data_IF_476378197983
#
_entry.id   IF_476378197983
#
_cell.length_a   1.000
_cell.length_b   1.000
_cell.length_c   1.000
_cell.angle_alpha   90.00
_cell.angle_beta   90.00
_cell.angle_gamma   90.00
#
_symmetry.space_group_name_H-M   'P 1'
#
loop_
_entity.id
_entity.type
_entity.pdbx_description
1 polymer ?
#
# COMPACT_ATOMS: atom_id res chain seq x y z
N UNK A 1 16.29 -8.65 -18.37
CA UNK A 1 15.95 -8.35 -16.58
C UNK A 1 15.10 -6.64 -16.38
N UNK A 2 14.21 -6.86 -16.23
CA UNK A 2 13.50 -5.39 -16.02
C UNK A 2 13.03 -5.21 -17.04
N UNK A 3 12.71 -5.48 -18.29
CA UNK A 3 13.01 -5.44 -19.87
C UNK A 3 11.07 -5.45 -20.22
N UNK A 4 10.71 -6.57 -19.70
CA UNK A 4 9.24 -6.47 -19.97
C UNK A 4 7.84 -5.30 -19.99
N UNK A 5 7.04 -5.03 -20.84
CA UNK A 5 6.39 -3.99 -20.86
C UNK A 5 5.51 -4.36 -19.77
N UNK A 6 5.29 -3.14 -19.39
CA UNK A 6 4.09 -2.54 -17.94
C UNK A 6 3.48 -1.01 -18.67
N UNK A 7 2.10 -0.93 -18.61
CA UNK A 7 1.37 -0.05 -18.68
C UNK A 7 0.88 0.57 -17.13
N UNK A 8 1.64 1.38 -16.78
CA UNK A 8 1.63 2.96 -16.33
C UNK A 8 0.33 2.83 -15.83
N UNK A 9 0.14 3.78 -14.30
CA UNK A 9 -1.68 3.96 -14.33
C UNK A 9 -1.88 5.25 -15.49
N UNK A 10 -1.32 5.73 -15.86
CA UNK A 10 -1.79 6.77 -17.42
C UNK A 10 -1.80 6.70 -18.42
N UNK A 11 -1.57 4.74 -18.54
CA UNK A 11 -1.79 4.00 -19.64
C UNK A 11 -0.31 4.13 -20.85
N UNK A 12 0.38 5.06 -20.36
CA UNK A 12 2.12 4.67 -20.95
C UNK A 12 2.39 3.31 -20.71
N UNK A 13 2.73 3.23 -21.79
CA UNK A 13 3.44 1.67 -21.97
C UNK A 13 5.18 1.53 -22.00
N UNK A 14 5.79 1.52 -20.81
CA UNK A 14 7.20 1.54 -20.58
C UNK A 14 7.87 0.28 -20.05
N UNK A 15 9.01 -0.19 -19.98
CA UNK A 15 9.57 -1.30 -19.57
C UNK A 15 9.71 -1.31 -18.26
N UNK A 16 9.83 -2.26 -17.12
CA UNK A 16 9.32 -2.72 -16.09
C UNK A 16 10.58 -1.46 -15.10
N UNK A 17 11.50 -1.90 -15.61
CA UNK A 17 12.79 -0.82 -15.08
C UNK A 17 12.53 0.74 -15.15
N UNK A 18 12.33 1.18 -15.95
CA UNK A 18 12.13 2.62 -15.97
C UNK A 18 10.57 2.91 -15.10
N UNK A 19 9.91 2.17 -15.39
CA UNK A 19 8.77 2.27 -14.19
C UNK A 19 8.88 2.15 -13.00
N UNK A 20 9.92 1.09 -12.22
CA UNK A 20 10.90 1.33 -11.06
C UNK A 20 11.48 2.32 -10.60
N UNK A 21 11.89 2.96 -11.66
CA UNK A 21 12.90 4.61 -11.28
C UNK A 21 12.08 5.55 -11.37
N UNK A 22 11.20 5.25 -12.39
CA UNK A 22 9.42 6.60 -12.22
C UNK A 22 9.12 6.84 -10.54
N UNK A 23 8.66 5.54 -10.18
CA UNK A 23 8.31 5.21 -8.80
C UNK A 23 8.79 5.16 -7.62
N UNK A 24 10.36 5.86 -7.84
CA UNK A 24 11.30 5.61 -7.26
C UNK A 24 11.51 4.33 -6.03
N UNK A 25 11.33 3.07 -7.05
CA UNK A 25 11.42 1.89 -6.20
C UNK A 25 13.51 1.61 -5.84
N UNK A 26 13.78 2.01 -4.91
CA UNK A 26 14.91 2.19 -4.55
C UNK A 26 15.52 0.18 -4.13
N UNK A 27 14.41 -0.03 -3.37
CA UNK A 27 14.83 -1.90 -2.80
C UNK A 27 13.34 -2.66 -2.76
N UNK A 28 13.60 -3.88 -3.02
CA UNK A 28 12.71 -5.14 -3.13
C UNK A 28 12.38 -5.69 -1.72
N UNK A 29 11.37 -5.89 -1.55
CA UNK A 29 9.91 -5.91 -1.81
C UNK A 29 9.43 -4.47 -1.76
N UNK A 30 8.36 -3.91 -2.18
CA UNK A 30 7.74 -2.80 -2.72
C UNK A 30 6.07 -2.97 -2.69
N UNK A 31 5.29 -2.56 -1.95
CA UNK A 31 4.15 -2.39 -2.75
C UNK A 31 3.23 -0.94 -2.41
N UNK A 32 3.17 -0.61 -3.28
CA UNK A 32 2.21 0.83 -3.84
C UNK A 32 0.56 0.95 -4.04
N UNK A 33 0.07 1.59 -3.44
CA UNK A 33 -1.36 1.51 -3.87
C UNK A 33 -1.23 3.13 -4.41
N UNK A 34 -2.32 2.62 -5.36
CA UNK A 34 -2.88 4.17 -6.60
C UNK A 34 -4.37 4.10 -6.33
N UNK A 35 -4.87 5.25 -5.92
CA UNK A 35 -6.44 6.11 -6.01
C UNK A 35 -6.83 5.97 -7.59
N UNK A 36 -8.34 6.21 -7.28
CA UNK A 36 -8.65 6.18 -8.73
C UNK A 36 -8.54 7.04 -9.66
N UNK A 37 -7.62 8.33 -9.62
CA UNK A 37 -6.96 9.02 -10.32
C UNK A 37 -5.23 8.71 -10.98
N UNK A 38 -4.99 7.34 -10.77
CA UNK A 38 -3.92 7.27 -10.93
C UNK A 38 -2.64 7.72 -10.08
N UNK A 39 -3.23 7.92 -8.71
CA UNK A 39 -1.92 8.93 -7.73
C UNK A 39 -1.77 7.96 -6.58
N UNK A 40 -0.64 7.87 -6.68
CA UNK A 40 -0.21 6.96 -4.98
C UNK A 40 -0.66 7.64 -3.83
N UNK A 41 -1.25 6.72 -3.05
CA UNK A 41 -1.77 7.03 -1.91
C UNK A 41 -1.47 6.33 -0.54
N UNK A 42 -0.75 5.59 -0.87
CA UNK A 42 -0.09 4.47 0.28
C UNK A 42 1.31 3.60 -0.57
N UNK A 43 2.05 3.51 0.68
CA UNK A 43 3.32 2.57 -0.17
C UNK A 43 4.01 2.14 1.10
N UNK A 44 3.83 0.72 1.21
CA UNK A 44 4.68 0.35 1.92
C UNK A 44 6.18 -0.58 1.60
N UNK A 45 7.14 0.02 2.03
CA UNK A 45 8.74 -0.41 1.68
C UNK A 45 9.02 -1.30 2.51
N UNK A 46 9.70 -2.03 1.64
CA UNK A 46 9.68 -3.51 1.98
C UNK A 46 8.66 -4.32 2.35
N UNK A 47 9.23 -5.46 3.17
CA UNK A 47 8.26 -6.60 3.36
C UNK A 47 7.52 -6.32 5.12
N UNK A 48 6.17 -6.37 4.88
CA UNK A 48 5.72 -6.74 6.21
C UNK A 48 5.37 -7.91 6.52
N UNK A 49 5.11 -8.39 7.88
CA UNK A 49 4.44 -9.80 8.29
C UNK A 49 3.25 -9.65 7.84
N UNK A 50 2.79 -10.98 7.39
CA UNK A 50 1.23 -11.17 6.67
C UNK A 50 -0.01 -10.35 7.12
N UNK A 51 0.22 -10.30 8.73
CA UNK A 51 -1.15 -9.61 9.57
C UNK A 51 -0.94 -7.77 9.12
N UNK A 52 -0.17 -7.73 9.16
CA UNK A 52 0.11 -5.99 8.78
C UNK A 52 -0.06 -5.94 7.33
N UNK A 53 0.26 -6.67 6.53
CA UNK A 53 -0.27 -6.42 5.02
C UNK A 53 -1.36 -6.38 4.86
N UNK A 54 -2.53 -7.22 5.78
CA UNK A 54 -4.21 -7.31 5.28
C UNK A 54 -4.44 -5.67 6.43
N UNK A 55 -3.79 -5.75 7.35
CA UNK A 55 -4.46 -4.36 7.90
C UNK A 55 -4.03 -3.36 7.20
N UNK A 56 -2.83 -3.44 6.23
CA UNK A 56 -2.52 -2.32 4.98
C UNK A 56 -3.54 -1.60 4.28
N UNK A 57 -4.11 -2.79 3.44
CA UNK A 57 -5.16 -3.28 2.48
C UNK A 57 -6.45 -2.75 3.09
N UNK A 58 -7.10 -3.07 4.51
CA UNK A 58 -7.78 -2.64 5.52
C UNK A 58 -7.93 -0.66 5.15
N UNK A 59 -6.73 -0.35 5.80
CA UNK A 59 -6.57 1.05 6.13
C UNK A 59 -6.96 1.41 4.85
N UNK A 60 -6.35 1.16 3.73
CA UNK A 60 -6.40 1.49 2.15
C UNK A 60 -7.98 1.60 1.72
N UNK A 61 -8.48 0.82 2.23
CA UNK A 61 -10.01 0.54 1.86
C UNK A 61 -11.02 1.14 2.67
N UNK A 62 -10.37 1.65 4.01
CA UNK A 62 -10.85 2.44 4.69
C UNK A 62 -10.93 3.90 4.60
N UNK A 63 -10.02 4.54 3.51
CA UNK A 63 -10.08 5.46 3.03
C UNK A 63 -8.93 6.26 4.40
N UNK A 64 -8.26 5.14 4.67
CA UNK A 64 -7.47 5.78 5.70
C UNK A 64 -6.32 7.06 5.22
N UNK A 65 -5.67 6.94 4.22
CA UNK A 65 -5.12 7.85 3.67
C UNK A 65 -6.30 9.24 3.11
N UNK A 66 -7.00 8.91 2.55
CA UNK A 66 -7.67 9.94 2.03
C UNK A 66 -8.63 10.89 3.16
N UNK A 67 -8.61 9.94 4.57
CA UNK A 67 -8.94 10.53 5.70
C UNK A 67 -8.00 11.53 6.49
N UNK A 68 -6.32 11.49 5.90
CA UNK A 68 -4.98 11.42 6.31
C UNK A 68 -4.65 10.85 8.13
N UNK A 69 -5.28 10.03 8.40
CA UNK A 69 -4.95 9.54 9.01
C UNK A 69 -3.39 8.36 8.76
N UNK A 70 -2.68 8.11 9.90
CA UNK A 70 -1.87 7.55 9.92
C UNK A 70 -1.81 6.46 10.47
N UNK A 71 -1.02 5.34 9.33
CA UNK A 71 -1.46 3.77 9.30
C UNK A 71 -1.28 3.07 10.87
N UNK A 72 -0.35 3.50 11.74
CA UNK A 72 0.34 3.14 13.05
C UNK A 72 -1.51 3.28 13.79
N UNK A 73 -1.73 4.82 13.81
CA UNK A 73 -3.01 4.82 14.45
C UNK A 73 -3.79 4.50 14.03
N UNK A 74 -4.61 4.53 12.83
CA UNK A 74 -5.79 3.76 12.31
C UNK A 74 -6.09 2.46 12.85
N UNK A 75 -4.79 1.50 12.71
CA UNK A 75 -4.63 -0.02 13.13
C UNK A 75 -4.71 -0.11 14.67
N UNK A 76 -4.03 1.28 15.46
CA UNK A 76 -4.41 1.11 17.22
C UNK A 76 -5.78 1.01 17.08
N UNK A 77 -6.42 2.17 16.68
CA UNK A 77 -7.66 2.73 17.58
C UNK A 77 -9.20 1.10 16.16
N UNK A 78 -8.82 0.42 15.35
CA UNK A 78 -9.12 -0.28 14.83
C UNK A 78 -9.32 -1.69 16.40
N UNK A 79 -7.67 -1.80 16.46
CA UNK A 79 -8.01 -3.07 17.40
C UNK A 79 -8.72 -2.50 19.05
N UNK A 80 -8.52 -1.35 19.10
CA UNK A 80 -9.82 -1.15 20.55
C UNK A 80 -10.98 -0.99 20.13
N UNK A 81 -11.29 -1.02 18.94
CA UNK A 81 -13.21 -1.12 18.48
C UNK A 81 -12.91 -2.15 18.19
N UNK A 82 -12.31 -3.61 18.07
CA UNK A 82 -12.78 -4.72 18.44
C UNK A 82 -12.94 -5.05 20.23
N UNK A 83 -13.77 -5.53 20.57
CA UNK A 83 -14.38 -5.76 21.85
C UNK A 83 -13.39 -7.22 22.61
N UNK A 84 -12.59 -6.72 24.12
CA UNK A 84 -11.96 -8.28 23.95
C UNK A 84 -12.76 -9.45 24.54
N UNK A 85 -13.49 -9.90 23.21
CA UNK A 85 -14.04 -11.44 22.61
C UNK A 85 -12.95 -12.30 22.88
N UNK A 86 -12.70 -12.64 24.02
CA UNK A 86 -11.71 -14.40 24.02
C UNK A 86 -10.99 -14.29 25.31
N UNK A 87 -11.97 -14.59 26.44
CA UNK A 87 -11.37 -14.42 28.27
C UNK A 87 -12.36 -14.66 29.19
N UNK A 88 -12.17 -15.97 28.42
CA UNK A 88 -13.10 -16.94 29.37
C UNK A 88 -12.21 -17.87 30.06
#
# INVERSE_FOLDING_TARGET
YGNKEVADMNGSVIDERKYSEKVLIQFTENTLFYGENGREIFRIPGYLQPKFYRGAFEYVLNRGPQRKILFPHWSRDKQRAVPASGGS
#
